data_IF_666105738632
#
_entry.id   IF_666105738632
#
_cell.length_a   1.000
_cell.length_b   1.000
_cell.length_c   1.000
_cell.angle_alpha   90.00
_cell.angle_beta   90.00
_cell.angle_gamma   90.00
#
_symmetry.space_group_name_H-M   'P 1'
#
loop_
_entity.id
_entity.type
_entity.pdbx_description
1 polymer ?
#
# COMPACT_ATOMS: atom_id res chain seq x y z
N UNK A 1 -25.43 5.03 -2.83
CA UNK A 1 -24.21 5.43 -3.09
C UNK A 1 -23.14 4.76 -2.17
N UNK A 2 -22.57 4.09 -3.34
CA UNK A 2 -21.30 3.22 -2.17
C UNK A 2 -19.95 4.32 -1.97
N UNK A 3 -20.07 4.25 -0.62
CA UNK A 3 -18.98 4.91 0.09
C UNK A 3 -17.82 4.30 -0.39
N UNK A 4 -17.30 5.11 -0.98
CA UNK A 4 -15.17 4.81 -2.11
C UNK A 4 -14.78 4.75 -0.56
N UNK A 5 -14.40 4.09 0.71
CA UNK A 5 -13.53 4.15 1.77
C UNK A 5 -12.21 4.60 0.84
N UNK A 6 -11.47 5.39 0.94
CA UNK A 6 -9.79 5.62 0.05
C UNK A 6 -8.93 4.79 0.51
N UNK A 7 -8.92 4.14 -0.33
CA UNK A 7 -7.50 2.84 0.11
C UNK A 7 -6.92 3.43 -1.40
N UNK A 8 -5.44 3.24 -1.21
CA UNK A 8 -4.34 3.31 -2.03
C UNK A 8 -3.42 2.38 -2.27
N UNK A 9 -3.35 0.85 -1.17
CA UNK A 9 -2.81 -0.07 -1.91
C UNK A 9 -3.62 -1.06 -1.62
N UNK A 10 -4.10 -2.08 -2.27
CA UNK A 10 -4.31 -3.56 -1.80
C UNK A 10 -3.46 -4.47 -1.94
N UNK A 11 -3.49 -5.70 -0.85
CA UNK A 11 -2.53 -6.62 -0.92
C UNK A 11 -2.98 -8.01 -1.27
N UNK A 12 -2.94 -8.89 -2.48
CA UNK A 12 -3.12 -10.39 -2.44
C UNK A 12 -2.35 -10.99 -2.22
N UNK A 13 -2.64 -11.89 -1.34
CA UNK A 13 -1.62 -13.10 -0.94
C UNK A 13 -2.39 -14.63 -1.03
N UNK A 14 -2.51 -14.86 -2.09
CA UNK A 14 -3.26 -15.99 -2.47
C UNK A 14 -2.82 -17.19 -3.73
N UNK A 15 -2.39 -18.22 -3.36
CA UNK A 15 -1.71 -19.08 -4.60
C UNK A 15 -0.18 -18.70 -4.60
N UNK A 16 0.17 -18.68 -4.03
CA UNK A 16 1.82 -18.63 -4.30
C UNK A 16 2.68 -17.04 -4.88
N UNK A 17 1.78 -16.08 -5.16
CA UNK A 17 1.88 -14.95 -6.09
C UNK A 17 1.36 -14.11 -5.22
N UNK A 18 2.40 -12.69 -4.42
CA UNK A 18 1.99 -11.52 -3.54
C UNK A 18 2.09 -10.49 -5.06
N UNK A 19 0.61 -10.16 -4.71
CA UNK A 19 0.33 -8.65 -5.20
C UNK A 19 0.11 -7.76 -4.93
N UNK A 20 0.61 -6.50 -5.07
CA UNK A 20 0.15 -5.08 -4.89
C UNK A 20 -0.50 -4.53 -5.54
N UNK A 21 -1.99 -3.44 -5.68
CA UNK A 21 -2.28 -3.11 -6.36
C UNK A 21 -2.21 -1.45 -5.80
N UNK A 22 -2.63 -0.61 -6.82
CA UNK A 22 -2.28 1.05 -7.19
C UNK A 22 -3.02 1.55 -7.31
N UNK A 23 -4.25 2.93 -7.47
CA UNK A 23 -4.68 3.27 -7.60
C UNK A 23 -4.14 4.15 -8.96
N UNK A 24 -4.98 4.09 -10.32
CA UNK A 24 -4.32 4.64 -11.59
C UNK A 24 -3.75 5.93 -11.34
N UNK A 25 -4.44 6.55 -10.76
CA UNK A 25 -4.15 8.28 -10.24
C UNK A 25 -2.65 8.03 -9.67
N UNK A 26 -2.34 7.33 -8.40
CA UNK A 26 -1.44 7.49 -7.36
C UNK A 26 -0.07 6.68 -8.44
N UNK A 27 -0.30 6.23 -10.04
CA UNK A 27 0.56 5.66 -10.59
C UNK A 27 1.74 6.42 -10.74
N UNK A 28 1.79 7.73 -10.80
CA UNK A 28 2.50 8.81 -11.53
C UNK A 28 3.56 9.06 -10.39
N UNK A 29 3.00 9.50 -9.56
CA UNK A 29 3.44 9.60 -8.11
C UNK A 29 4.46 8.60 -7.91
N UNK A 30 4.28 7.43 -8.00
CA UNK A 30 5.07 6.41 -7.50
C UNK A 30 5.89 6.05 -8.74
N UNK A 31 5.78 6.01 -9.93
CA UNK A 31 6.88 6.07 -11.30
C UNK A 31 7.93 6.82 -10.73
N UNK A 32 7.65 8.50 -10.27
CA UNK A 32 8.36 9.12 -9.87
C UNK A 32 9.61 9.08 -8.97
N UNK A 33 8.95 8.45 -7.95
CA UNK A 33 9.70 7.77 -6.33
C UNK A 33 10.48 6.79 -7.17
N UNK A 34 10.24 6.28 -7.58
CA UNK A 34 10.88 4.94 -8.02
C UNK A 34 12.07 5.50 -9.40
N UNK A 35 11.80 6.27 -10.00
CA UNK A 35 13.04 6.59 -11.06
C UNK A 35 14.14 7.59 -9.80
N UNK A 36 13.24 8.35 -8.75
CA UNK A 36 14.32 9.21 -8.32
C UNK A 36 15.41 8.34 -7.25
N UNK A 37 14.67 7.02 -6.37
CA UNK A 37 15.43 6.32 -5.66
C UNK A 37 16.01 5.27 -5.51
N UNK A 38 15.74 4.28 -7.18
CA UNK A 38 15.99 2.89 -7.79
C UNK A 38 17.16 2.60 -7.57
N UNK A 39 18.11 3.83 -7.53
CA UNK A 39 19.77 3.14 -7.70
C UNK A 39 19.93 3.27 -5.76
N UNK A 40 19.63 3.74 -4.99
CA UNK A 40 19.72 3.65 -3.48
C UNK A 40 19.17 2.82 -2.87
N UNK A 41 17.76 2.70 -3.34
CA UNK A 41 17.09 1.29 -2.28
C UNK A 41 16.42 0.33 -3.56
N UNK A 42 16.10 -0.72 -2.90
CA UNK A 42 14.83 -1.77 -3.57
C UNK A 42 13.48 -1.25 -4.06
N UNK A 43 12.68 -1.65 -5.13
CA UNK A 43 11.51 -0.65 -5.13
C UNK A 43 10.80 -1.20 -4.21
N UNK A 44 10.49 -2.53 -3.16
CA UNK A 44 10.17 -2.66 -2.25
C UNK A 44 10.07 -1.55 -0.90
N UNK A 45 11.12 -1.03 -0.38
CA UNK A 45 11.56 -0.93 0.13
C UNK A 45 11.12 1.20 -0.04
N UNK A 46 10.77 1.39 -1.49
CA UNK A 46 10.35 3.03 -2.09
C UNK A 46 8.80 2.87 -2.10
N UNK A 47 8.41 2.17 -2.35
CA UNK A 47 7.21 1.40 -2.70
C UNK A 47 6.26 2.11 -0.85
N UNK A 48 7.21 1.11 0.34
CA UNK A 48 6.97 1.01 1.66
C UNK A 48 7.53 2.40 2.61
N UNK A 49 8.29 3.42 2.28
CA UNK A 49 8.51 4.96 2.46
C UNK A 49 7.37 5.63 2.02
N UNK A 50 6.83 5.71 0.32
CA UNK A 50 5.66 6.09 0.12
C UNK A 50 4.39 6.03 0.92
N UNK A 51 4.14 4.87 1.08
CA UNK A 51 2.96 4.27 1.69
C UNK A 51 3.16 5.02 2.92
N UNK A 52 4.01 5.20 3.87
CA UNK A 52 4.55 5.65 5.44
C UNK A 52 4.14 7.01 5.23
N UNK A 53 5.00 7.79 4.29
CA UNK A 53 4.96 9.46 3.91
C UNK A 53 3.82 9.83 3.64
N UNK A 54 3.09 8.58 2.82
CA UNK A 54 1.51 9.49 2.60
C UNK A 54 0.59 9.50 3.88
N UNK A 55 0.78 8.45 4.81
CA UNK A 55 -0.02 8.47 6.03
C UNK A 55 0.27 9.03 7.11
N UNK A 56 1.72 9.23 7.28
CA UNK A 56 2.37 9.68 8.58
C UNK A 56 2.77 11.44 8.11
N UNK A 57 2.47 12.53 8.74
CA UNK A 57 2.58 13.45 8.82
C UNK A 57 4.31 13.62 9.75
N UNK A 58 5.28 13.77 9.77
CA UNK A 58 6.06 14.15 10.44
C UNK A 58 5.67 14.94 12.26
N UNK A 59 4.91 15.34 12.40
CA UNK A 59 3.79 15.97 13.44
C UNK A 59 3.66 14.94 14.40
N UNK A 60 3.22 13.72 13.77
CA UNK A 60 2.53 12.90 14.51
C UNK A 60 3.24 11.79 14.64
N UNK A 61 2.55 11.36 16.38
CA UNK A 61 3.69 10.19 17.24
C UNK A 61 3.12 8.64 16.14
N UNK A 62 4.43 8.31 16.42
CA UNK A 62 4.62 6.87 15.82
C UNK A 62 3.45 5.49 15.85
N UNK A 63 2.88 5.85 17.37
CA UNK A 63 2.04 4.89 17.16
C UNK A 63 0.31 5.37 16.67
N UNK A 64 0.02 6.45 16.40
CA UNK A 64 -1.16 7.16 15.99
C UNK A 64 -0.82 6.75 14.22
N UNK A 65 0.09 6.97 13.29
CA UNK A 65 0.35 6.43 12.24
C UNK A 65 0.20 4.90 11.78
N UNK A 66 0.94 4.27 12.73
CA UNK A 66 0.53 2.42 12.80
C UNK A 66 -1.06 2.04 12.34
N UNK A 67 -1.39 3.22 13.73
CA UNK A 67 -3.22 2.50 12.84
C UNK A 67 -3.76 2.76 12.12
N UNK A 68 -3.46 4.37 11.74
CA UNK A 68 -4.25 4.59 10.59
C UNK A 68 -3.77 4.03 9.21
N UNK A 69 -2.35 3.59 9.43
CA UNK A 69 -1.96 2.35 8.46
C UNK A 69 -2.70 1.09 8.33
N UNK A 70 -2.80 0.55 9.47
CA UNK A 70 -3.40 -0.97 9.54
C UNK A 70 -5.15 -0.69 9.19
N UNK A 71 -5.78 0.60 9.27
CA UNK A 71 -6.99 0.69 8.57
C UNK A 71 -7.02 1.09 7.31
N UNK A 72 -6.19 0.99 6.57
CA UNK A 72 -6.41 1.52 4.87
C UNK A 72 -5.43 0.39 4.27
N UNK A 73 -4.91 -0.79 4.82
CA UNK A 73 -4.78 -1.68 4.25
C UNK A 73 -5.85 -2.76 3.91
N UNK A 74 -6.25 -2.48 3.08
CA UNK A 74 -7.43 -3.49 2.55
C UNK A 74 -6.69 -4.57 2.82
N UNK A 75 -6.83 -6.04 3.15
CA UNK A 75 -6.13 -7.43 3.39
C UNK A 75 -7.42 -7.76 3.07
N UNK A 76 -7.37 -7.70 1.34
CA UNK A 76 -8.59 -8.96 0.44
C UNK A 76 -7.95 -10.45 0.13
N UNK A 77 -8.88 -11.67 1.48
CA UNK A 77 -8.77 -12.59 1.38
C UNK A 77 -9.60 -13.60 -0.13
N UNK A 78 -8.98 -13.33 -1.23
CA UNK A 78 -9.80 -13.13 -2.42
C UNK A 78 -10.81 -15.11 -2.48
N UNK A 79 -9.98 -15.80 -1.41
CA UNK A 79 -10.57 -17.29 -1.14
C UNK A 79 -10.97 -17.25 0.08
N UNK A 80 -11.81 -17.43 0.11
CA UNK A 80 -12.21 -18.23 1.33
C UNK A 80 -13.54 -18.71 1.37
N UNK A 81 -13.78 -20.09 0.48
CA UNK A 81 -14.93 -20.46 -0.16
C UNK A 81 -14.60 -21.25 -1.41
N UNK A 82 -14.39 -22.66 -1.40
CA UNK A 82 -14.31 -23.55 -1.99
C UNK A 82 -13.13 -24.52 -1.59
N UNK A 83 -13.46 -25.55 -0.86
CA UNK A 83 -13.29 -26.93 -0.71
C UNK A 83 -12.61 -27.43 -2.17
N UNK A 84 -11.80 -27.93 -1.68
CA UNK A 84 -10.78 -29.51 -1.87
C UNK A 84 -9.79 -29.43 -0.87
#
# INVERSE_FOLDING_TARGET
MKQRRPWFSMHFTNLGFIGKMFRSEDIKYLTHAIALYYQYKPVDWILSDVEYSRYCSPEHNTTQCQRVRQFMWIKTKIFSQGLF
#
